data_IF_281115446003
#
_entry.id   IF_281115446003
#
_cell.length_a   1.000
_cell.length_b   1.000
_cell.length_c   1.000
_cell.angle_alpha   90.00
_cell.angle_beta   90.00
_cell.angle_gamma   90.00
#
_symmetry.space_group_name_H-M   'P 1'
#
loop_
_entity.id
_entity.type
_entity.pdbx_description
1 polymer ?
#
# COMPACT_ATOMS: atom_id res chain seq x y z
N UNK A 1 4.70 -6.80 15.37
CA UNK A 1 3.33 -7.07 15.05
C UNK A 1 3.58 -5.16 14.23
N UNK A 2 3.54 -4.38 14.29
CA UNK A 2 3.58 -3.03 14.40
C UNK A 2 4.15 -2.20 13.17
N UNK A 3 4.85 -2.29 12.43
CA UNK A 3 5.69 -1.81 11.28
C UNK A 3 5.18 -1.92 10.14
N UNK A 4 4.82 -3.00 9.63
CA UNK A 4 3.57 -3.16 8.63
C UNK A 4 2.24 -2.30 8.62
N UNK A 5 1.32 -2.95 9.92
CA UNK A 5 0.41 -1.95 10.30
C UNK A 5 0.40 -0.46 10.08
N UNK A 6 1.75 -0.05 10.75
CA UNK A 6 1.62 1.34 10.85
C UNK A 6 1.98 2.26 9.27
N UNK A 7 2.78 1.61 8.44
CA UNK A 7 3.07 1.67 6.93
C UNK A 7 1.59 1.47 6.06
N UNK A 8 1.03 0.81 6.68
CA UNK A 8 -0.44 0.68 5.88
C UNK A 8 -1.61 1.52 6.35
N UNK A 9 -1.67 2.34 7.53
CA UNK A 9 -2.09 3.51 8.40
C UNK A 9 -1.81 4.59 7.45
N UNK A 10 -0.41 4.91 7.18
CA UNK A 10 0.03 6.05 6.47
C UNK A 10 -0.19 5.83 5.00
N UNK A 11 0.18 5.30 4.03
CA UNK A 11 -0.07 4.59 2.86
C UNK A 11 -1.81 5.29 2.70
N UNK A 12 -2.90 3.94 3.88
CA UNK A 12 -4.29 4.55 3.69
C UNK A 12 -4.28 6.17 3.75
N UNK A 13 -4.17 7.24 4.40
CA UNK A 13 -3.99 8.42 4.41
C UNK A 13 -3.39 8.93 3.31
N UNK A 14 -2.54 8.12 2.27
CA UNK A 14 -1.93 8.99 1.75
C UNK A 14 -3.17 9.09 0.09
N UNK A 15 -3.20 7.80 0.87
CA UNK A 15 -4.60 7.56 -0.88
C UNK A 15 -5.89 8.21 -0.17
N UNK A 16 -6.35 8.24 0.67
CA UNK A 16 -7.46 8.89 0.79
C UNK A 16 -7.31 10.46 0.57
N UNK A 17 -6.04 10.94 0.94
CA UNK A 17 -5.88 12.35 0.60
C UNK A 17 -5.67 12.92 -1.10
N UNK A 18 -5.17 11.65 -1.84
CA UNK A 18 -4.56 11.70 -2.82
C UNK A 18 -6.03 11.91 -3.94
N UNK A 19 -6.47 13.22 -4.52
CA UNK A 19 -7.36 13.89 -4.96
C UNK A 19 -7.34 13.54 -6.99
N UNK A 20 -5.67 13.25 -7.20
CA UNK A 20 -5.43 12.76 -8.57
C UNK A 20 -5.99 11.03 -8.40
N UNK A 21 -6.09 10.31 -7.65
CA UNK A 21 -6.35 9.40 -7.51
C UNK A 21 -7.81 9.31 -8.46
N UNK A 22 -8.18 8.46 -9.51
CA UNK A 22 -10.36 7.72 -9.60
C UNK A 22 -10.42 6.75 -8.29
N UNK A 23 -11.69 6.94 -7.86
CA UNK A 23 -12.16 6.51 -7.18
C UNK A 23 -11.97 4.74 -7.18
N UNK A 24 -12.69 4.28 -8.69
CA UNK A 24 -11.73 3.10 -8.52
C UNK A 24 -10.43 2.60 -8.38
N UNK A 25 -9.68 3.28 -8.36
CA UNK A 25 -7.90 2.63 -8.34
C UNK A 25 -8.06 3.36 -6.36
N UNK A 26 -8.62 3.89 -5.76
CA UNK A 26 -8.48 4.48 -4.49
C UNK A 26 -9.37 3.19 -3.61
N UNK A 27 -10.23 2.60 -4.00
CA UNK A 27 -11.10 1.86 -3.70
C UNK A 27 -10.26 0.10 -3.39
N UNK A 28 -9.82 0.13 -4.87
CA UNK A 28 -9.17 -1.48 -4.88
C UNK A 28 -7.58 -0.90 -4.12
N UNK A 29 -7.00 0.11 -3.60
CA UNK A 29 -5.87 0.17 -2.93
C UNK A 29 -6.16 0.14 -1.09
N UNK A 30 -7.56 0.48 -1.07
CA UNK A 30 -8.28 0.50 0.27
C UNK A 30 -8.60 -0.89 0.94
N UNK A 31 -9.12 -1.34 0.08
CA UNK A 31 -9.32 -2.98 0.07
C UNK A 31 -8.02 -3.78 -0.04
N UNK A 32 -7.03 -3.47 -0.21
CA UNK A 32 -5.48 -4.57 -0.08
C UNK A 32 -4.68 -3.88 0.78
N UNK A 33 -4.72 -3.13 1.15
CA UNK A 33 -4.33 -1.95 2.29
C UNK A 33 -5.05 -2.68 3.76
N UNK A 34 -6.63 -2.82 3.86
CA UNK A 34 -7.21 -3.52 4.89
C UNK A 34 -6.91 -5.19 4.73
N UNK A 35 -6.53 -5.80 3.73
CA UNK A 35 -6.50 -6.96 4.16
C UNK A 35 -4.94 -7.48 4.61
N UNK A 36 -4.04 -6.64 4.06
CA UNK A 36 -2.58 -6.48 4.62
C UNK A 36 -2.86 -5.98 6.15
N UNK A 37 -3.19 -5.36 6.78
CA UNK A 37 -3.77 -4.73 7.94
C UNK A 37 -4.31 -5.75 8.60
N UNK A 38 -5.32 -6.63 8.53
CA UNK A 38 -6.03 -7.80 9.00
C UNK A 38 -5.09 -8.98 8.58
N UNK A 39 -4.12 -9.36 8.14
CA UNK A 39 -3.50 -10.60 7.35
C UNK A 39 -2.03 -10.34 6.84
N UNK A 40 -1.22 -9.56 7.88
CA UNK A 40 0.40 -9.12 6.90
C UNK A 40 0.84 -10.47 6.20
N UNK A 41 0.25 -11.21 5.30
CA UNK A 41 1.26 -12.07 4.60
C UNK A 41 1.83 -11.70 3.36
N UNK A 42 2.86 -12.21 3.42
CA UNK A 42 3.58 -12.16 2.04
C UNK A 42 3.06 -11.92 0.59
N UNK A 43 1.92 -12.66 0.36
CA UNK A 43 1.10 -12.53 -1.11
C UNK A 43 -0.06 -11.07 -0.78
N UNK A 44 -0.36 -10.93 -0.01
CA UNK A 44 -0.98 -9.28 0.83
C UNK A 44 -0.42 -8.30 -0.02
N UNK A 45 0.90 -8.65 0.48
CA UNK A 45 1.59 -7.25 1.03
C UNK A 45 2.44 -7.43 -0.71
N UNK A 46 2.53 -7.91 -1.03
CA UNK A 46 3.05 -8.50 -2.63
C UNK A 46 1.72 -7.66 -3.70
N UNK A 47 0.08 -8.32 -3.62
CA UNK A 47 -0.57 -7.44 -3.65
C UNK A 47 -0.49 -6.42 -3.99
N UNK A 48 -0.38 -5.50 -2.76
CA UNK A 48 -0.39 -4.49 -2.48
C UNK A 48 1.04 -3.77 -3.59
N UNK A 49 1.87 -3.91 -3.30
CA UNK A 49 2.79 -3.23 -3.46
C UNK A 49 3.38 -3.58 -5.68
N UNK A 50 2.25 -4.38 -5.92
CA UNK A 50 2.57 -4.50 -7.44
C UNK A 50 1.06 -3.40 -7.90
N UNK A 51 0.26 -3.22 -7.17
CA UNK A 51 -0.99 -2.12 -7.36
C UNK A 51 -0.12 -0.81 -7.53
N UNK A 52 0.72 -0.39 -6.11
CA UNK A 52 1.53 0.30 -6.07
C UNK A 52 2.26 0.89 -7.26
N UNK A 53 3.18 -0.42 -7.44
CA UNK A 53 4.17 -0.57 -8.68
C UNK A 53 3.71 -0.06 -9.90
N UNK A 54 1.98 -0.63 -10.15
CA UNK A 54 1.71 0.59 -11.31
C UNK A 54 1.13 1.53 -11.52
N UNK A 55 1.03 2.35 -10.46
CA UNK A 55 0.80 3.78 -9.86
C UNK A 55 1.80 4.74 -9.50
N UNK A 56 3.01 4.03 -9.59
CA UNK A 56 4.64 4.57 -9.21
C UNK A 56 5.17 6.21 -9.77
N UNK A 57 4.15 6.38 -10.54
CA UNK A 57 4.11 7.44 -11.01
C UNK A 57 4.46 8.56 -10.03
N UNK A 58 3.45 8.63 -9.29
CA UNK A 58 3.80 9.71 -7.97
C UNK A 58 5.06 9.36 -6.69
N UNK A 59 5.77 10.25 -6.65
CA UNK A 59 6.50 10.30 -5.14
C UNK A 59 6.10 9.69 -3.68
N UNK A 60 4.60 10.28 -3.87
CA UNK A 60 4.04 10.03 -2.71
C UNK A 60 3.37 8.73 -1.70
N UNK A 61 3.75 7.67 -3.16
CA UNK A 61 3.60 6.36 -2.91
C UNK A 61 5.29 5.69 -3.07
N UNK A 62 6.52 6.20 -3.11
CA UNK A 62 7.41 5.48 -3.18
C UNK A 62 8.43 4.95 -1.48
N UNK A 63 7.94 6.29 -0.83
CA UNK A 63 8.53 5.46 0.45
C UNK A 63 7.92 4.14 0.94
N UNK A 64 6.42 3.99 0.82
CA UNK A 64 5.52 2.88 1.19
C UNK A 64 6.35 1.23 0.23
N UNK A 65 6.12 1.68 -0.82
CA UNK A 65 6.55 0.99 -1.89
C UNK A 65 7.78 0.43 -1.48
N UNK A 66 9.11 1.42 -1.49
CA UNK A 66 9.85 0.75 -0.78
C UNK A 66 10.03 -0.20 0.16
N UNK A 67 9.51 0.07 1.54
CA UNK A 67 9.33 -0.26 2.83
C UNK A 67 8.62 -1.81 3.14
N UNK A 68 7.63 -1.77 1.98
CA UNK A 68 6.77 -3.14 2.04
C UNK A 68 7.57 -3.90 0.83
N UNK A 69 8.49 -3.65 -0.09
CA UNK A 69 9.31 -4.42 -0.72
C UNK A 69 9.84 -5.06 -0.22
N UNK A 70 10.82 -4.29 1.12
CA UNK A 70 11.84 -4.84 1.85
C UNK A 70 11.48 -5.77 2.92
N UNK A 71 10.27 -5.52 2.96
CA UNK A 71 9.35 -6.50 4.15
C UNK A 71 8.92 -7.72 3.48
N UNK A 72 8.96 -7.46 1.97
CA UNK A 72 8.63 -8.89 1.42
C UNK A 72 9.41 -10.16 0.69
N UNK A 73 10.76 -9.30 0.84
CA UNK A 73 11.97 -9.90 0.49
C UNK A 73 12.13 -10.94 1.36
N UNK A 74 12.19 -10.63 2.92
CA UNK A 74 12.76 -11.57 3.56
C UNK A 74 11.96 -12.57 4.26
#
# INVERSE_FOLDING_TARGET
MDKIVQIIEELTQTILSDTMLDESTKSTLLDLAGEVSQDPTPENVKALVLTLKTLSKTERYLTALETLTNLSAD
#
